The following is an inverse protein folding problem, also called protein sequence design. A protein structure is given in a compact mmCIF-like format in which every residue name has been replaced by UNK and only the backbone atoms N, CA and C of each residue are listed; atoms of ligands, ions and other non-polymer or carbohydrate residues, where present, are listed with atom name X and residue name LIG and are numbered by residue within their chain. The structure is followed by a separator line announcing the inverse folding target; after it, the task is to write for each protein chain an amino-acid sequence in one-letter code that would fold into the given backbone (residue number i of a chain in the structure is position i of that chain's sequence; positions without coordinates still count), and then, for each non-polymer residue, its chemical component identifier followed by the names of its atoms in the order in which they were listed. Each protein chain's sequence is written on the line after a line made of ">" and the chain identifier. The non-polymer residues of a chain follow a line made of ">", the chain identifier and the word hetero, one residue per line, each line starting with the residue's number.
data_IF_465410991420
#
_entry.id   IF_465410991420
#
_cell.length_a   1.000
_cell.length_b   1.000
_cell.length_c   1.000
_cell.angle_alpha   90.00
_cell.angle_beta   90.00
_cell.angle_gamma   90.00
#
_symmetry.space_group_name_H-M   'P 1'
#
loop_
_entity.id
_entity.type
_entity.pdbx_description
1 polymer ?
#
# COMPACT_ATOMS: atom_id res chain seq x y z
N UNK A 1 -1.74 -11.63 -30.42
CA UNK A 1 -3.33 -12.32 -29.87
C UNK A 1 -4.48 -11.14 -30.40
N UNK A 2 -5.87 -12.13 -30.70
CA UNK A 2 -6.71 -10.54 -31.57
C UNK A 2 -7.95 -10.94 -30.59
N UNK A 3 -8.45 -9.42 -30.70
CA UNK A 3 -9.64 -8.54 -29.96
C UNK A 3 -10.81 -10.19 -29.72
N UNK A 4 -11.16 -11.01 -30.32
CA UNK A 4 -11.82 -11.98 -30.34
C UNK A 4 -11.86 -12.83 -28.71
N UNK A 5 -10.02 -12.74 -28.50
CA UNK A 5 -9.54 -13.75 -28.02
C UNK A 5 -9.72 -13.00 -26.11
N UNK A 6 -9.27 -11.37 -26.48
CA UNK A 6 -9.73 -10.49 -25.74
C UNK A 6 -11.03 -10.50 -24.85
N UNK A 7 -12.09 -10.14 -25.69
CA UNK A 7 -12.96 -10.40 -25.17
C UNK A 7 -13.74 -11.79 -24.75
N UNK A 8 -13.09 -12.56 -24.91
CA UNK A 8 -13.60 -14.25 -23.89
C UNK A 8 -13.04 -14.20 -22.87
N UNK A 9 -11.61 -13.70 -22.71
CA UNK A 9 -10.95 -13.17 -21.19
C UNK A 9 -12.09 -12.47 -20.31
N UNK A 10 -12.74 -11.19 -21.07
CA UNK A 10 -13.27 -10.27 -20.47
C UNK A 10 -14.76 -10.81 -19.92
N UNK A 11 -15.37 -11.65 -20.65
CA UNK A 11 -16.55 -12.35 -20.43
C UNK A 11 -16.42 -13.54 -19.22
N UNK A 12 -15.33 -14.23 -19.25
CA UNK A 12 -15.65 -15.26 -17.71
C UNK A 12 -14.86 -14.69 -16.68
N UNK A 13 -14.48 -13.40 -17.04
CA UNK A 13 -14.04 -12.50 -16.15
C UNK A 13 -14.94 -12.69 -14.14
N UNK A 14 -14.70 -13.05 -13.28
CA UNK A 14 -15.28 -13.49 -12.22
C UNK A 14 -15.47 -12.09 -11.57
N UNK A 15 -14.31 -11.28 -11.89
CA UNK A 15 -14.40 -10.02 -11.10
C UNK A 15 -15.15 -8.72 -12.04
N UNK A 16 -15.57 -9.13 -13.08
CA UNK A 16 -15.76 -8.02 -13.92
C UNK A 16 -16.92 -7.19 -13.75
N UNK A 17 -18.12 -7.35 -12.68
CA UNK A 17 -19.26 -6.57 -12.17
C UNK A 17 -18.58 -5.38 -11.08
N UNK A 18 -17.37 -6.05 -10.69
CA UNK A 18 -16.91 -5.02 -9.27
C UNK A 18 -16.28 -3.31 -9.97
N UNK A 19 -15.98 -3.65 -11.34
CA UNK A 19 -15.69 -2.23 -11.98
C UNK A 19 -16.76 -1.10 -11.90
N UNK A 20 -18.35 -2.04 -12.38
CA UNK A 20 -19.15 -0.82 -11.62
C UNK A 20 -19.43 0.08 -10.41
N UNK A 21 -18.82 -0.80 -9.24
CA UNK A 21 -18.54 -0.26 -7.96
C UNK A 21 -17.82 1.16 -7.91
N UNK A 22 -16.78 1.16 -9.09
CA UNK A 22 -16.11 2.25 -9.16
C UNK A 22 -16.46 3.62 -10.24
N UNK A 23 -16.21 4.53 -9.62
CA UNK A 23 -16.46 6.13 -10.65
C UNK A 23 -14.80 6.08 -11.49
N UNK A 24 -14.82 5.96 -12.53
CA UNK A 24 -13.84 6.01 -13.88
C UNK A 24 -13.99 7.55 -14.37
N UNK A 25 -13.38 8.27 -15.07
CA UNK A 25 -13.87 9.44 -16.26
C UNK A 25 -13.75 7.94 -17.70
N UNK A 26 -14.88 8.56 -18.12
CA UNK A 26 -15.20 8.15 -19.31
C UNK A 26 -13.53 8.40 -20.24
N UNK A 27 -13.50 7.54 -20.97
CA UNK A 27 -12.05 7.17 -22.29
C UNK A 27 -10.79 6.92 -21.39
N UNK A 28 -10.62 7.73 -19.93
CA UNK A 28 -9.95 7.01 -19.16
C UNK A 28 -9.50 5.70 -18.92
N UNK A 29 -7.70 4.56 -19.16
CA UNK A 29 -7.78 3.68 -18.45
C UNK A 29 -6.28 3.66 -17.41
N UNK A 30 -7.05 3.43 -16.67
CA UNK A 30 -6.37 3.66 -14.91
C UNK A 30 -5.63 2.53 -14.30
N UNK A 31 -4.41 2.51 -14.99
CA UNK A 31 -2.97 1.94 -14.38
C UNK A 31 -2.37 2.63 -13.52
N UNK A 32 -2.70 3.80 -12.74
CA UNK A 32 -2.16 4.09 -11.35
C UNK A 32 -2.96 3.70 -10.10
N UNK A 33 -3.96 2.64 -9.91
CA UNK A 33 -3.86 2.49 -8.89
C UNK A 33 -3.10 2.18 -7.44
N UNK A 34 -2.12 1.64 -8.11
CA UNK A 34 -0.95 1.40 -6.79
C UNK A 34 -0.74 2.87 -6.41
N UNK A 35 -0.79 3.46 -6.77
CA UNK A 35 -0.36 5.32 -6.10
C UNK A 35 -1.42 6.10 -5.41
N UNK A 36 -3.11 5.90 -6.33
CA UNK A 36 -4.07 6.61 -5.86
C UNK A 36 -5.00 5.38 -6.30
N UNK A 37 -6.02 4.82 -5.60
CA UNK A 37 -7.61 4.21 -5.75
C UNK A 37 -8.20 4.84 -6.08
N UNK A 38 -9.18 4.38 -7.38
CA UNK A 38 -10.17 5.42 -7.44
C UNK A 38 -11.41 5.68 -6.96
N UNK A 39 -12.24 6.40 -6.81
CA UNK A 39 -13.29 6.36 -5.86
C UNK A 39 -14.10 5.66 -5.82
N UNK A 40 -14.49 5.01 -4.95
CA UNK A 40 -16.05 4.27 -4.81
C UNK A 40 -17.37 4.96 -4.78
N UNK A 41 -18.24 4.59 -5.68
CA UNK A 41 -19.49 5.36 -5.72
C UNK A 41 -20.24 5.48 -4.33
N UNK A 42 -20.07 5.03 -3.23
CA UNK A 42 -20.86 4.54 -2.08
C UNK A 42 -20.31 5.64 -1.80
N UNK A 43 -19.02 6.56 -1.53
CA UNK A 43 -18.07 7.49 -0.48
C UNK A 43 -18.67 9.07 -0.82
N UNK A 44 -18.99 9.69 -2.16
CA UNK A 44 -19.56 10.50 -2.14
C UNK A 44 -21.00 10.91 -0.97
N UNK A 45 -21.90 9.99 -1.18
CA UNK A 45 -22.78 9.94 -0.50
C UNK A 45 -22.68 9.93 1.15
N UNK A 46 -21.33 8.59 1.67
CA UNK A 46 -21.71 9.09 3.23
C UNK A 46 -20.86 9.90 3.70
N UNK A 47 -19.59 10.98 2.53
CA UNK A 47 -19.35 11.83 3.12
C UNK A 47 -20.43 13.09 3.47
N UNK A 48 -21.11 13.57 2.47
CA UNK A 48 -22.09 13.79 2.74
C UNK A 48 -23.18 13.61 3.73
N UNK A 49 -23.42 12.74 3.96
CA UNK A 49 -23.82 12.55 5.27
C UNK A 49 -23.02 12.80 6.60
N UNK A 50 -21.62 12.17 6.76
CA UNK A 50 -21.26 12.62 7.91
C UNK A 50 -21.23 14.21 7.96
N UNK A 51 -21.06 15.20 6.79
CA UNK A 51 -20.94 16.34 7.27
C UNK A 51 -21.81 16.79 7.57
N UNK A 52 -23.12 16.73 6.66
CA UNK A 52 -24.63 17.50 7.10
C UNK A 52 -25.32 16.95 8.29
N UNK A 53 -25.72 15.83 8.41
CA UNK A 53 -26.21 14.97 9.70
C UNK A 53 -25.36 14.74 10.76
N UNK A 54 -24.50 14.19 11.35
CA UNK A 54 -23.32 13.87 11.72
C UNK A 54 -23.16 15.03 12.63
N UNK A 55 -22.07 15.91 11.73
CA UNK A 55 -21.26 16.53 12.19
C UNK A 55 -22.69 18.43 12.42
N UNK A 56 -23.07 18.20 11.43
CA UNK A 56 -24.02 19.85 10.92
C UNK A 56 -25.17 19.52 12.06
N UNK A 57 -25.43 18.02 12.17
CA UNK A 57 -27.14 18.45 13.23
C UNK A 57 -26.95 17.47 14.55
N UNK A 58 -25.78 16.49 14.80
CA UNK A 58 -25.85 15.68 15.84
C UNK A 58 -24.53 16.42 16.63
N UNK A 59 -23.51 17.33 15.88
CA UNK A 59 -22.38 17.73 16.91
C UNK A 59 -21.21 17.10 17.73
N UNK A 60 -21.69 17.52 18.67
CA UNK A 60 -20.54 16.19 19.83
C UNK A 60 -20.91 15.25 19.82
N UNK A 61 -22.53 14.79 20.16
CA UNK A 61 -23.04 13.87 20.61
C UNK A 61 -23.07 12.50 19.38
N UNK A 62 -22.07 12.88 18.11
CA UNK A 62 -21.88 12.08 16.99
C UNK A 62 -21.06 10.93 17.64
N UNK A 63 -20.02 11.53 18.86
CA UNK A 63 -19.12 10.14 19.27
C UNK A 63 -19.79 9.02 19.43
N UNK A 64 -20.77 8.96 20.58
CA UNK A 64 -22.19 8.03 20.36
C UNK A 64 -22.74 7.35 20.00
N UNK A 65 -23.59 8.91 19.31
CA UNK A 65 -25.11 8.36 18.01
C UNK A 65 -24.26 7.30 16.89
N UNK A 66 -23.57 8.19 16.56
CA UNK A 66 -22.56 7.35 15.23
C UNK A 66 -21.53 6.50 15.39
N UNK A 67 -21.23 6.16 16.73
CA UNK A 67 -20.14 5.30 16.72
C UNK A 67 -18.51 6.33 16.46
N UNK A 68 -18.50 7.42 16.36
CA UNK A 68 -17.18 7.99 16.04
C UNK A 68 -15.59 7.47 16.75
N UNK A 69 -16.33 7.17 18.01
CA UNK A 69 -15.08 6.88 19.18
C UNK A 69 -14.40 5.16 18.27
N UNK A 70 -15.85 4.19 18.14
CA UNK A 70 -14.95 2.93 17.81
C UNK A 70 -14.95 2.74 16.03
N UNK A 71 -14.84 4.03 15.71
CA UNK A 71 -14.09 3.78 13.98
C UNK A 71 -13.14 3.45 13.88
N UNK A 72 -11.81 4.08 14.65
CA UNK A 72 -10.50 3.13 14.18
C UNK A 72 -10.48 2.22 14.17
N UNK A 73 -11.07 1.27 15.41
CA UNK A 73 -11.04 0.09 15.42
C UNK A 73 -11.85 -1.11 14.76
N UNK A 74 -13.15 -0.24 14.52
CA UNK A 74 -14.14 -0.91 13.27
C UNK A 74 -13.30 -0.80 11.88
N UNK A 75 -12.89 0.47 11.27
CA UNK A 75 -12.05 0.38 10.03
C UNK A 75 -10.56 -0.50 10.53
N UNK A 76 -9.87 -0.94 11.10
CA UNK A 76 -8.83 -1.70 11.69
C UNK A 76 -9.13 -3.34 11.76
N UNK A 77 -10.17 -3.56 11.83
CA UNK A 77 -10.99 -5.20 11.96
C UNK A 77 -11.35 -5.35 10.25
N UNK A 78 -11.84 -4.21 9.46
CA UNK A 78 -11.61 -4.65 8.10
C UNK A 78 -10.80 -4.71 7.28
N UNK A 79 -9.72 -3.90 7.82
CA UNK A 79 -8.36 -4.21 6.91
C UNK A 79 -8.16 -5.46 7.24
N UNK A 80 -7.84 -5.71 8.47
CA UNK A 80 -7.14 -7.01 9.58
C UNK A 80 -7.91 -8.16 8.64
N UNK A 81 -8.82 -8.43 8.26
CA UNK A 81 -9.07 -9.70 7.64
C UNK A 81 -8.77 -9.89 6.02
N UNK A 82 -8.38 -8.86 5.53
CA UNK A 82 -8.06 -8.41 3.86
C UNK A 82 -6.50 -8.92 4.49
N UNK A 83 -5.46 -8.70 5.55
CA UNK A 83 -4.29 -9.37 5.26
C UNK A 83 -4.01 -10.44 6.32
N UNK A 84 -5.42 -11.04 6.70
CA UNK A 84 -4.81 -12.21 7.29
C UNK A 84 -4.57 -11.90 8.54
N UNK A 85 -4.66 -10.80 9.54
CA UNK A 85 -4.35 -10.98 10.71
C UNK A 85 -5.69 -11.25 11.39
N UNK A 86 -4.94 -11.36 13.03
CA UNK A 86 -5.79 -11.77 14.01
C UNK A 86 -6.84 -10.93 14.72
N UNK A 87 -8.03 -11.27 15.10
CA UNK A 87 -9.27 -10.01 15.94
C UNK A 87 -8.78 -9.78 16.55
N UNK A 88 -8.71 -8.04 16.51
CA UNK A 88 -8.34 -7.09 17.39
C UNK A 88 -6.86 -6.99 17.25
N UNK A 89 -6.27 -6.97 16.20
CA UNK A 89 -4.84 -6.78 15.70
C UNK A 89 -4.29 -5.85 15.27
N UNK A 90 -5.59 -5.24 14.84
CA UNK A 90 -5.47 -3.99 13.56
C UNK A 90 -5.59 -2.79 14.07
N UNK A 91 -5.22 -1.26 13.89
CA UNK A 91 -6.04 -0.07 14.28
C UNK A 91 -6.12 0.11 12.70
N UNK A 92 -6.64 1.45 12.58
CA UNK A 92 -6.52 2.25 11.72
C UNK A 92 -6.44 4.15 12.25
N UNK A 93 -5.41 4.52 11.77
CA UNK A 93 -4.74 5.58 12.48
C UNK A 93 -3.49 6.38 11.72
N UNK A 94 -3.37 7.51 11.83
CA UNK A 94 -2.45 8.64 11.26
C UNK A 94 -1.99 8.53 9.76
N UNK A 95 -0.66 8.38 9.39
CA UNK A 95 -0.30 8.77 8.44
C UNK A 95 0.70 6.61 8.55
N UNK A 96 0.87 6.23 7.40
CA UNK A 96 2.05 5.20 7.09
C UNK A 96 3.32 5.51 8.04
N UNK A 97 3.87 7.24 7.58
CA UNK A 97 5.23 7.41 8.27
C UNK A 97 4.87 7.36 10.13
N UNK A 98 3.60 8.02 10.39
CA UNK A 98 3.72 7.83 11.78
C UNK A 98 3.72 6.61 12.36
N UNK A 99 2.79 5.90 11.92
CA UNK A 99 2.72 4.54 12.57
C UNK A 99 4.07 4.09 12.23
N UNK A 100 4.60 4.12 11.20
CA UNK A 100 5.76 3.27 11.31
C UNK A 100 6.80 3.80 12.35
N UNK A 101 6.75 5.29 12.25
CA UNK A 101 7.75 5.90 13.65
C UNK A 101 6.96 5.24 14.94
N UNK A 102 5.93 5.48 15.11
CA UNK A 102 5.72 4.61 16.63
C UNK A 102 5.95 2.81 16.82
N UNK A 103 5.61 2.30 16.11
CA UNK A 103 6.20 0.77 15.96
C UNK A 103 7.93 0.43 16.15
N UNK A 104 8.34 1.46 15.02
CA UNK A 104 9.94 1.40 14.99
C UNK A 104 10.68 2.08 16.32
N UNK A 105 10.36 3.12 16.64
CA UNK A 105 10.64 3.72 18.32
C UNK A 105 10.17 2.69 19.63
N UNK A 106 9.14 2.25 19.61
CA UNK A 106 8.58 0.89 20.20
C UNK A 106 9.67 -0.09 20.14
N UNK A 107 9.67 -1.03 18.80
CA UNK A 107 10.79 -2.34 18.64
C UNK A 107 11.83 -2.10 19.17
N UNK A 108 13.04 -0.62 19.06
CA UNK A 108 14.70 -0.52 19.41
C UNK A 108 14.48 -0.50 20.88
N UNK A 109 13.21 -0.51 21.85
CA UNK A 109 13.40 -0.58 22.81
C UNK A 109 12.85 -1.86 23.66
N UNK A 110 12.56 -2.88 22.82
CA UNK A 110 12.50 -3.83 23.55
C UNK A 110 13.70 -4.90 23.74
N UNK A 111 14.70 -4.51 22.54
CA UNK A 111 16.37 -4.75 22.80
C UNK A 111 17.32 -3.70 22.46
N UNK A 112 17.01 -3.31 23.78
CA UNK A 112 18.12 -1.76 24.00
C UNK A 112 19.47 -2.21 23.41
N UNK A 113 20.23 -3.20 24.17
CA UNK A 113 21.63 -3.54 23.69
C UNK A 113 22.28 -4.13 22.57
N UNK A 114 20.90 -3.69 21.14
CA UNK A 114 21.32 -4.12 20.06
C UNK A 114 20.98 -2.55 19.26
N UNK A 115 21.90 -2.14 18.12
CA UNK A 115 22.28 -1.04 18.02
C UNK A 115 21.24 -0.59 15.98
N UNK A 116 21.57 -1.58 15.26
CA UNK A 116 21.36 -1.63 14.23
C UNK A 116 19.86 -2.23 13.49
N UNK A 117 19.47 -1.24 12.78
CA UNK A 117 18.31 -1.08 12.37
C UNK A 117 18.43 -2.03 10.70
N UNK A 118 17.87 -2.75 10.22
CA UNK A 118 18.08 -3.10 8.89
C UNK A 118 16.57 -2.68 7.96
N UNK A 119 17.66 -2.24 6.52
CA UNK A 119 16.31 -1.93 5.34
C UNK A 119 17.02 -2.81 4.15
N UNK A 120 16.56 -2.59 3.37
CA UNK A 120 17.10 -2.58 1.89
C UNK A 120 17.08 -1.81 0.74
N UNK A 121 17.78 -1.61 -0.39
CA UNK A 121 18.37 -0.33 -1.10
C UNK A 121 16.84 -0.07 -1.75
N UNK A 122 16.36 -0.99 -2.19
CA UNK A 122 14.49 -1.56 -2.76
C UNK A 122 13.64 -0.76 -2.14
N UNK A 123 13.40 -0.20 -0.56
CA UNK A 123 12.78 0.22 0.29
C UNK A 123 12.23 1.53 -0.29
N UNK A 124 10.75 1.72 0.23
CA UNK A 124 10.70 3.72 -0.32
C UNK A 124 10.88 4.22 0.34
N UNK A 125 12.00 5.33 -0.36
CA UNK A 125 12.78 6.60 0.37
C UNK A 125 12.13 6.77 1.84
N UNK A 126 10.60 6.77 1.48
CA UNK A 126 10.18 7.58 3.29
C UNK A 126 10.38 6.57 4.59
N UNK A 127 10.28 5.28 4.29
CA UNK A 127 10.76 4.17 5.62
C UNK A 127 12.18 4.56 6.11
N UNK A 128 13.11 4.62 4.86
CA UNK A 128 14.52 4.68 5.52
C UNK A 128 14.81 6.43 5.36
N UNK A 129 13.77 7.56 5.36
CA UNK A 129 13.98 8.43 6.26
C UNK A 129 13.26 8.63 7.53
N UNK A 130 12.28 7.91 8.02
CA UNK A 130 11.61 7.49 9.06
C UNK A 130 12.82 7.08 10.57
N UNK A 131 13.17 6.19 9.55
CA UNK A 131 14.57 5.43 10.19
C UNK A 131 15.68 6.18 10.96
N UNK A 132 16.27 7.05 9.50
CA UNK A 132 17.47 7.98 9.48
C UNK A 132 17.07 8.92 10.50
N UNK A 133 15.28 9.33 11.01
CA UNK A 133 14.71 10.54 12.05
C UNK A 133 14.94 10.16 13.38
N UNK A 134 14.78 8.65 13.18
CA UNK A 134 14.79 8.09 14.64
C UNK A 134 16.28 7.87 15.07
N UNK A 135 16.67 7.14 14.24
CA UNK A 135 18.49 7.14 14.84
C UNK A 135 19.15 8.70 15.20
N UNK A 136 18.91 9.61 14.36
CA UNK A 136 19.05 11.27 14.88
C UNK A 136 18.84 11.33 16.29
N UNK A 137 17.15 10.58 16.82
CA UNK A 137 17.04 11.37 17.90
C UNK A 137 17.38 10.26 18.74
N UNK A 138 17.97 9.16 18.50
CA UNK A 138 18.30 7.97 19.46
C UNK A 138 19.84 8.31 19.98
N UNK A 139 20.53 9.65 19.13
CA UNK A 139 21.81 9.73 19.35
C UNK A 139 22.78 8.41 18.72
N UNK A 140 24.23 8.65 19.42
CA UNK A 140 25.55 7.65 18.95
C UNK A 140 24.73 6.50 19.40
N UNK A 141 25.89 5.13 18.07
CA UNK A 141 26.04 3.99 18.30
C UNK A 141 24.45 3.02 17.47
N UNK A 142 23.33 3.91 17.12
CA UNK A 142 22.33 3.60 16.06
C UNK A 142 23.01 3.48 14.89
N UNK A 143 23.02 2.73 13.82
CA UNK A 143 22.79 2.90 12.54
C UNK A 143 21.78 1.99 11.50
N UNK A 144 21.80 2.29 10.66
CA UNK A 144 20.78 1.61 9.55
C UNK A 144 22.08 0.77 8.53
N UNK A 145 21.81 -0.20 8.51
CA UNK A 145 22.39 -1.04 7.33
C UNK A 145 21.48 -1.06 6.42
N UNK A 146 21.89 -1.02 5.25
CA UNK A 146 21.51 -0.81 3.66
C UNK A 146 21.83 -2.35 3.04
N UNK A 147 21.32 -3.04 2.57
CA UNK A 147 21.61 -4.16 1.92
C UNK A 147 20.92 -4.12 0.55
N UNK A 148 21.08 -5.07 -0.69
CA UNK A 148 20.42 -5.58 -1.61
C UNK A 148 19.66 -6.47 -1.19
N UNK A 149 17.69 -5.87 -1.94
CA UNK A 149 16.74 -6.60 -1.56
C UNK A 149 17.20 -8.20 -1.73
N UNK A 150 17.68 -8.87 -2.37
CA UNK A 150 18.23 -9.99 -2.36
C UNK A 150 19.07 -10.69 -1.52
N UNK A 151 19.70 -10.07 -0.76
CA UNK A 151 20.92 -10.14 0.32
C UNK A 151 20.26 -10.12 1.98
N UNK A 152 18.78 -9.82 2.31
CA UNK A 152 18.14 -9.75 3.20
C UNK A 152 17.92 -11.02 4.27
N UNK A 153 17.61 -11.88 3.62
CA UNK A 153 17.35 -12.94 4.36
C UNK A 153 19.30 -13.67 4.81
N UNK A 154 20.00 -13.32 3.71
CA UNK A 154 21.25 -13.93 4.26
C UNK A 154 22.11 -12.81 5.41
N UNK A 155 21.90 -11.63 5.89
CA UNK A 155 22.19 -10.35 6.49
C UNK A 155 21.76 -10.20 7.65
N UNK A 156 20.93 -11.65 8.03
CA UNK A 156 20.50 -11.45 9.61
C UNK A 156 21.17 -12.28 10.41
N UNK A 157 21.46 -10.95 11.30
CA UNK A 157 22.66 -11.22 12.54
C UNK A 157 22.11 -10.77 13.95
N UNK A 158 22.32 -11.38 14.96
CA UNK A 158 22.13 -10.91 16.07
C UNK A 158 22.43 -9.34 16.77
N UNK A 159 23.47 -8.72 16.05
CA UNK A 159 23.47 -7.27 16.19
C UNK A 159 22.56 -6.34 15.93
N UNK A 160 21.22 -6.75 15.11
CA UNK A 160 19.79 -6.33 14.28
C UNK A 160 18.88 -6.38 15.59
N UNK A 161 18.36 -5.11 15.72
CA UNK A 161 17.61 -4.79 17.07
C UNK A 161 16.23 -5.17 16.03
N UNK A 162 16.22 -4.46 14.61
CA UNK A 162 15.10 -4.13 14.38
C UNK A 162 15.20 -4.35 12.34
N UNK A 163 14.34 -4.92 11.55
CA UNK A 163 14.22 -4.66 10.14
C UNK A 163 13.06 -4.10 9.72
N UNK A 164 13.45 -2.94 8.64
CA UNK A 164 11.92 -2.94 8.27
C UNK A 164 11.94 -2.74 6.69
N UNK A 165 11.10 -3.45 6.05
CA UNK A 165 10.89 -4.32 4.93
C UNK A 165 9.36 -3.62 4.50
N UNK A 166 9.76 -3.13 3.08
CA UNK A 166 8.57 -3.31 2.46
C UNK A 166 8.42 -4.78 1.49
N UNK A 167 7.26 -4.77 1.80
CA UNK A 167 6.95 -6.26 0.99
C UNK A 167 7.26 -6.32 -0.37
N UNK A 168 6.41 -5.58 -1.27
CA UNK A 168 6.75 -5.32 -2.69
C UNK A 168 7.10 -3.81 -2.81
N UNK A 169 8.71 -4.07 -3.55
CA UNK A 169 9.26 -3.09 -4.23
C UNK A 169 8.71 -1.89 -5.13
N UNK A 170 8.40 -0.79 -4.84
CA UNK A 170 7.42 -0.07 -5.38
C UNK A 170 8.01 0.37 -7.01
N UNK A 171 9.17 -0.33 -7.74
CA UNK A 171 9.69 0.64 -8.66
C UNK A 171 9.55 -0.75 -9.78
N UNK A 172 10.13 -1.94 -8.90
CA UNK A 172 10.36 -3.34 -10.12
C UNK A 172 9.11 -4.05 -9.78
N UNK A 173 8.54 -3.63 -8.65
CA UNK A 173 7.42 -5.12 -8.09
C UNK A 173 7.60 -6.40 -7.55
N UNK A 174 8.92 -6.38 -7.11
CA UNK A 174 9.07 -7.60 -6.56
C UNK A 174 8.90 -7.76 -5.43
N UNK A 175 8.39 -8.95 -4.69
CA UNK A 175 7.99 -9.24 -3.66
C UNK A 175 8.91 -9.79 -2.81
N UNK A 176 9.40 -9.68 -1.47
CA UNK A 176 9.36 -10.34 -0.82
C UNK A 176 8.89 -11.55 -0.01
N UNK A 177 9.61 -12.99 0.29
CA UNK A 177 9.15 -13.88 0.97
C UNK A 177 8.72 -13.40 2.32
N UNK A 178 7.73 -13.15 2.69
CA UNK A 178 7.31 -12.47 4.37
C UNK A 178 7.67 -13.65 5.46
N UNK A 179 6.96 -14.99 5.04
CA UNK A 179 7.42 -16.26 5.61
C UNK A 179 9.03 -16.64 6.07
N UNK A 180 9.84 -16.53 4.90
CA UNK A 180 11.00 -17.23 4.85
C UNK A 180 11.50 -16.02 6.01
N UNK A 181 11.98 -14.63 5.50
CA UNK A 181 12.67 -13.72 6.02
C UNK A 181 11.87 -13.88 7.90
N UNK A 182 10.24 -13.51 8.25
CA UNK A 182 10.19 -13.51 9.10
C UNK A 182 10.72 -14.86 10.01
N UNK A 183 10.81 -15.98 9.32
CA UNK A 183 10.99 -17.02 10.38
C UNK A 183 12.69 -17.33 10.84
N UNK A 184 13.46 -16.63 9.77
CA UNK A 184 14.76 -16.47 9.63
C UNK A 184 15.23 -15.42 11.06
N UNK A 185 14.56 -14.12 10.32
CA UNK A 185 14.52 -12.79 11.49
C UNK A 185 14.14 -13.55 13.17
N UNK A 186 13.34 -14.36 13.32
CA UNK A 186 12.74 -15.00 14.69
C UNK A 186 13.87 -15.58 15.10
N UNK A 187 14.66 -16.34 14.41
CA UNK A 187 16.00 -17.69 15.01
C UNK A 187 17.07 -16.77 15.37
N UNK A 188 17.04 -15.19 14.99
CA UNK A 188 18.08 -13.97 15.52
C UNK A 188 17.58 -13.48 16.85
N UNK A 189 16.10 -13.81 17.22
CA UNK A 189 15.21 -12.47 17.86
C UNK A 189 14.93 -11.51 17.19
N UNK A 190 15.13 -11.27 16.11
CA UNK A 190 15.11 -9.67 15.24
C UNK A 190 13.50 -9.42 15.24
N UNK A 191 13.13 -8.24 15.22
CA UNK A 191 11.93 -7.51 14.94
C UNK A 191 11.62 -7.36 13.74
N UNK A 192 10.70 -7.86 12.89
CA UNK A 192 10.53 -7.20 11.45
C UNK A 192 9.18 -6.41 11.25
N UNK A 193 9.22 -5.46 10.81
CA UNK A 193 8.21 -4.30 10.53
C UNK A 193 8.11 -4.54 8.91
N UNK A 194 6.56 -4.60 9.07
CA UNK A 194 6.47 -4.87 7.10
C UNK A 194 5.20 -3.78 6.87
N UNK A 195 6.61 -3.10 5.84
CA UNK A 195 5.24 -2.54 4.51
C UNK A 195 4.47 -2.95 3.94
N UNK A 196 3.42 -2.74 3.94
CA UNK A 196 1.92 -3.52 3.06
C UNK A 196 1.99 -2.61 2.41
N UNK A 197 2.31 -1.34 1.71
CA UNK A 197 1.31 -0.38 1.16
C UNK A 197 1.43 -0.68 -0.25
N UNK A 198 1.80 -1.44 -0.76
CA UNK A 198 1.38 -2.40 -2.51
C UNK A 198 0.93 -3.61 -1.85
N UNK A 199 0.99 -4.21 -0.80
CA UNK A 199 0.07 -5.64 -0.83
C UNK A 199 -1.20 -5.26 -0.27
N UNK A 200 -1.61 -4.62 0.38
CA UNK A 200 -2.97 -4.74 1.02
C UNK A 200 -4.14 -4.32 -0.30
N UNK A 201 -4.81 -5.37 -0.38
CA UNK A 201 -6.15 -5.19 -1.29
C UNK A 201 -4.87 -5.59 -2.85
N UNK A 202 -4.20 -5.94 -2.65
CA UNK A 202 -3.43 -6.21 -4.49
C UNK A 202 -3.27 -7.70 -4.58
N UNK A 203 -3.18 -8.22 -3.31
CA UNK A 203 -3.12 -9.94 -3.30
C UNK A 203 -3.39 -10.29 -1.99
N UNK A 204 -3.76 -11.53 -1.56
CA UNK A 204 -3.46 -12.70 -0.32
C UNK A 204 -2.50 -11.71 0.35
N UNK A 205 -2.26 -11.22 1.72
CA UNK A 205 -1.59 -11.40 2.66
C UNK A 205 -1.80 -12.40 3.57
N UNK A 206 -0.90 -13.11 4.59
CA UNK A 206 -1.29 -13.60 5.80
C UNK A 206 -0.28 -13.49 6.85
N UNK A 207 -0.57 -12.35 8.03
CA UNK A 207 -0.01 -12.17 8.50
C UNK A 207 0.30 -13.36 9.69
N UNK A 208 -0.68 -13.84 10.33
CA UNK A 208 -0.82 -14.76 11.03
C UNK A 208 -0.03 -15.85 10.92
N UNK A 209 -0.42 -16.18 9.61
CA UNK A 209 0.44 -17.66 9.15
C UNK A 209 1.70 -17.47 8.70
N UNK A 210 2.22 -16.19 7.67
CA UNK A 210 3.60 -15.63 8.01
C UNK A 210 4.46 -16.27 9.51
N UNK A 211 3.56 -15.77 10.27
CA UNK A 211 3.95 -15.41 11.98
C UNK A 211 5.05 -14.18 11.70
N UNK A 212 3.98 -13.00 10.96
CA UNK A 212 4.25 -11.37 11.13
C UNK A 212 3.93 -10.74 12.35
N UNK A 213 5.03 -10.14 13.39
CA UNK A 213 4.47 -10.08 14.43
C UNK A 213 4.02 -8.61 14.27
N UNK A 214 4.64 -7.87 13.44
CA UNK A 214 4.09 -6.01 13.17
C UNK A 214 4.31 -5.78 11.43
N UNK A 215 2.97 -4.68 11.14
CA UNK A 215 3.18 -4.35 9.69
C UNK A 215 2.21 -2.75 10.17
N UNK A 216 2.48 -2.14 9.12
CA UNK A 216 1.99 -0.48 8.53
C UNK A 216 1.79 -0.74 7.00
N UNK A 217 0.88 0.14 6.65
CA UNK A 217 0.13 0.36 5.54
C UNK A 217 -0.45 1.42 5.20
N UNK A 218 -0.24 1.64 3.85
CA UNK A 218 -1.77 2.64 3.60
C UNK A 218 -2.78 2.22 3.19
N UNK A 219 -3.77 3.48 3.10
CA UNK A 219 -5.49 2.58 2.78
C UNK A 219 -5.78 3.52 1.47
N UNK A 220 -4.97 4.41 0.85
CA UNK A 220 -5.69 5.45 -0.16
C UNK A 220 -4.87 4.71 -1.63
N UNK A 221 -3.86 3.37 -1.47
CA UNK A 221 -3.55 2.67 -2.75
C UNK A 221 -4.63 1.97 -3.05
N UNK A 222 -4.72 0.39 -3.33
CA UNK A 222 -5.23 -0.71 -3.32
C UNK A 222 -6.71 -0.85 -2.91
N UNK A 223 -6.69 -0.13 -1.08
CA UNK A 223 -7.96 -0.55 -0.51
C UNK A 223 -8.90 0.97 -0.81
N UNK A 224 -8.36 1.92 -1.53
CA UNK A 224 -9.20 2.75 -2.38
C UNK A 224 -9.66 4.24 -1.64
N UNK A 225 -9.11 4.08 -0.20
CA UNK A 225 -9.45 5.08 0.65
C UNK A 225 -9.91 6.41 0.61
N UNK A 226 -9.01 6.61 -0.46
CA UNK A 226 -9.23 8.21 -1.09
C UNK A 226 -7.94 9.16 -0.67
N UNK A 227 -7.74 9.92 -1.21
CA UNK A 227 -6.68 10.88 -0.58
C UNK A 227 -6.21 11.29 0.95
N UNK A 228 -5.20 10.92 1.11
CA UNK A 228 -5.34 10.96 2.53
C UNK A 228 -5.61 10.93 3.48
N UNK A 229 -6.43 9.31 3.23
CA UNK A 229 -7.08 7.89 3.49
C UNK A 229 -5.89 7.99 4.87
N UNK A 230 -6.64 7.61 6.34
CA UNK A 230 -5.41 7.38 7.27
C UNK A 230 -4.98 5.83 7.29
N UNK A 231 -3.86 6.00 7.51
CA UNK A 231 -3.43 4.35 7.42
C UNK A 231 -3.73 3.33 8.40
N UNK A 232 -2.98 1.90 8.13
CA UNK A 232 -3.30 1.34 10.06
C UNK A 232 -1.65 0.55 10.12
N UNK A 233 -2.15 0.27 11.36
CA UNK A 233 -0.78 -0.89 11.65
C UNK A 233 -1.35 -1.78 12.34
N UNK A 234 -0.43 -3.33 12.37
CA UNK A 234 -0.66 -4.13 13.07
C UNK A 234 0.17 -4.49 14.67
N UNK A 235 -0.34 -4.90 15.25
CA UNK A 235 0.62 -6.08 16.01
C UNK A 235 -0.05 -7.05 16.74
N UNK A 236 0.90 -8.07 16.56
CA UNK A 236 0.26 -9.37 16.82
C UNK A 236 -0.45 -9.66 18.52
N UNK A 237 -0.97 -9.82 18.82
CA UNK A 237 -1.83 -10.33 19.97
C UNK A 237 -0.54 -10.20 21.32
N UNK A 238 0.18 -10.97 21.31
CA UNK A 238 1.16 -11.38 22.23
C UNK A 238 2.44 -10.05 22.49
N UNK A 239 2.63 -9.59 21.47
CA UNK A 239 3.28 -8.58 21.37
C UNK A 239 3.13 -7.05 21.98
N UNK A 240 1.22 -7.17 21.50
CA UNK A 240 0.86 -5.64 22.08
C UNK A 240 1.36 -5.07 23.43
N UNK A 241 0.92 -6.05 24.56
CA UNK A 241 0.96 -5.41 26.04
C UNK A 241 2.63 -4.70 26.40
N UNK A 242 3.68 -5.54 24.93
CA UNK A 242 5.13 -5.07 25.49
C UNK A 242 5.75 -3.44 24.30
N UNK A 243 4.45 -3.73 23.05
CA UNK A 243 4.57 -2.56 22.23
C UNK A 243 4.45 -1.13 23.45
N UNK A 244 5.16 -0.20 23.41
CA UNK A 244 4.58 1.12 23.85
C UNK A 244 5.19 2.37 23.34
N UNK A 245 4.36 2.80 22.46
CA UNK A 245 4.73 4.00 21.57
C UNK A 245 4.75 5.04 21.77
N UNK A 246 5.72 6.18 21.37
CA UNK A 246 6.31 6.92 21.98
C UNK A 246 5.12 8.34 21.69
N UNK A 247 4.36 8.12 21.11
CA UNK A 247 3.59 8.97 21.25
C UNK A 247 1.93 8.70 21.77
N UNK A 248 2.33 9.12 22.69
CA UNK A 248 1.33 8.22 24.22
C UNK A 248 0.22 9.64 23.71
N UNK A 249 -0.61 9.44 23.62
CA UNK A 249 -2.28 10.44 23.27
C UNK A 249 -3.54 9.54 23.92
N UNK A 250 -4.45 10.64 24.89
CA UNK A 250 -5.53 10.33 24.93
C UNK A 250 -6.33 9.58 24.29
N UNK A 251 -6.13 9.33 23.31
CA UNK A 251 -6.99 7.97 22.76
C UNK A 251 -6.59 6.65 23.01
N UNK A 252 -5.28 6.80 22.82
CA UNK A 252 -4.60 5.06 23.84
C UNK A 252 -4.14 5.45 24.93
N UNK A 253 -5.03 6.41 25.93
CA UNK A 253 -5.40 6.17 27.27
C UNK A 253 -6.39 5.09 27.80
N UNK A 254 -5.99 3.74 28.32
CA UNK A 254 -7.26 3.07 29.56
C UNK A 254 -8.41 3.80 29.60
N UNK A 255 -8.33 4.88 30.35
CA UNK A 255 -9.91 5.62 30.05
C UNK A 255 -9.60 7.35 29.95
N UNK A 256 -9.81 7.57 28.42
CA UNK A 256 -9.38 8.61 27.46
C UNK A 256 -10.82 9.50 27.99
N UNK A 257 -11.79 9.52 28.68
CA UNK A 257 -12.44 10.61 28.96
C UNK A 257 -12.25 11.27 30.65
N UNK A 258 -11.29 10.27 31.45
CA UNK A 258 -10.90 10.56 33.25
C UNK A 258 -10.49 11.53 33.41
N UNK A 259 -9.63 12.22 32.02
CA UNK A 259 -8.35 13.34 32.02
C UNK A 259 -7.85 13.06 33.10
N UNK A 260 -7.14 11.65 33.55
CA UNK A 260 -5.90 11.43 34.24
C UNK A 260 -4.79 12.18 33.84
N UNK A 261 -3.95 12.88 34.72
CA UNK A 261 -2.65 13.75 34.12
C UNK A 261 -1.23 12.48 34.23
N UNK A 262 -2.01 11.71 34.74
CA UNK A 262 -0.92 10.35 34.70
C UNK A 262 -1.50 9.63 33.20
N UNK A 263 -0.56 9.19 32.05
CA UNK A 263 -0.71 8.52 31.44
C UNK A 263 -0.90 7.22 31.42
N UNK A 264 -2.23 6.26 31.35
CA UNK A 264 -1.78 4.89 31.42
C UNK A 264 -2.34 4.44 30.34
N UNK A 265 -1.53 3.49 29.60
CA UNK A 265 -1.77 3.08 28.26
C UNK A 265 -2.94 1.86 28.10
N UNK A 266 -4.12 1.89 27.13
CA UNK A 266 -4.98 1.60 26.95
C UNK A 266 -4.31 0.01 26.35
N UNK A 267 -4.99 -1.51 26.81
CA UNK A 267 -4.66 -2.56 26.43
C UNK A 267 -4.77 -2.86 25.27
N UNK A 268 -4.77 -3.67 24.38
CA UNK A 268 -4.26 -4.40 22.81
C UNK A 268 -3.76 -3.45 22.07
N UNK A 269 -4.63 -2.98 21.11
CA UNK A 269 -3.88 -2.66 19.85
C UNK A 269 -4.50 -1.11 19.94
N UNK A 270 -5.47 -0.67 20.84
CA UNK A 270 -5.99 0.76 21.29
C UNK A 270 -4.69 1.14 21.90
N UNK A 271 -3.52 1.45 22.50
CA UNK A 271 -2.86 2.04 23.30
C UNK A 271 -2.08 2.39 21.59
N UNK A 272 -2.16 2.17 20.48
CA UNK A 272 -1.49 2.70 19.32
C UNK A 272 -2.05 4.00 18.59
N UNK A 273 -3.00 4.36 19.51
CA UNK A 273 -4.25 5.39 19.01
C UNK A 273 -3.18 6.57 20.07
N UNK A 274 -3.32 7.98 19.35
CA UNK A 274 -2.09 9.52 19.78
C UNK A 274 -3.95 10.53 20.17
N UNK A 275 -4.21 11.02 19.06
CA UNK A 275 -5.11 12.13 19.13
C UNK A 275 -6.09 11.70 18.58
N UNK A 276 -7.29 12.48 18.66
CA UNK A 276 -8.80 12.50 18.23
C UNK A 276 -8.52 11.88 16.23
N UNK A 277 -9.34 10.95 15.80
CA UNK A 277 -8.99 10.51 14.97
C UNK A 277 -9.47 11.34 13.95
N UNK A 278 -8.93 11.17 12.24
CA UNK A 278 -10.03 11.97 11.54
C UNK A 278 -10.99 11.75 10.81
N UNK A 279 -11.98 12.10 11.52
CA UNK A 279 -13.55 11.31 11.27
C UNK A 279 -13.69 11.15 10.03
N UNK A 280 -13.98 12.12 9.20
CA UNK A 280 -14.37 12.44 7.85
C UNK A 280 -13.43 11.30 6.97
N UNK A 281 -12.11 11.94 6.54
CA UNK A 281 -11.29 10.46 6.14
C UNK A 281 -11.43 8.90 6.51
N UNK A 282 -11.86 8.81 7.57
CA UNK A 282 -11.92 7.38 8.28
C UNK A 282 -12.95 6.84 7.94
N UNK A 283 -14.35 7.57 7.61
CA UNK A 283 -15.96 7.51 7.09
C UNK A 283 -15.82 7.22 5.87
N UNK A 284 -14.68 8.02 5.29
CA UNK A 284 -15.10 7.70 3.84
C UNK A 284 -13.83 6.40 3.41
N UNK A 285 -12.85 6.26 3.87
CA UNK A 285 -11.80 4.59 4.32
C UNK A 285 -13.53 3.71 4.82
N UNK A 286 -13.69 3.47 5.51
CA UNK A 286 -14.59 2.43 5.91
C UNK A 286 -16.07 2.26 5.02
N UNK A 287 -16.44 3.02 4.50
CA UNK A 287 -17.58 2.72 3.38
C UNK A 287 -16.71 2.55 1.73
N UNK A 288 -15.37 2.99 1.66
CA UNK A 288 -14.40 2.31 0.53
C UNK A 288 -13.87 0.85 0.34
N UNK A 289 -13.64 0.18 1.96
CA UNK A 289 -13.32 -1.02 2.16
C UNK A 289 -14.96 -2.06 1.89
N UNK A 290 -16.20 -1.66 1.85
CA UNK A 290 -17.35 -2.10 1.54
C UNK A 290 -17.72 -2.93 0.16
N UNK A 291 -16.48 -2.21 -0.98
CA UNK A 291 -16.37 -3.17 -2.20
C UNK A 291 -15.67 -4.08 -1.91
N UNK A 292 -14.84 -4.46 -0.56
CA UNK A 292 -13.96 -5.45 -0.55
C UNK A 292 -15.12 -6.69 0.28
N UNK A 293 -15.92 -6.80 0.64
CA UNK A 293 -16.79 -6.99 1.27
C UNK A 293 -17.31 -9.21 0.57
N UNK A 294 -17.29 -8.70 -0.94
CA UNK A 294 -17.63 -9.91 -1.45
C UNK A 294 -16.29 -10.47 -2.45
N UNK A 295 -15.40 -9.97 -2.18
CA UNK A 295 -14.38 -10.00 -3.06
C UNK A 295 -13.28 -11.21 -2.50
N UNK A 296 -12.94 -12.01 -3.11
CA UNK A 296 -12.12 -13.23 -2.99
C UNK A 296 -10.26 -12.63 -3.55
N UNK A 297 -9.84 -12.64 -2.40
CA UNK A 297 -8.30 -11.49 -2.70
C UNK A 297 -7.46 -13.32 -3.33
N UNK A 298 -7.53 -14.47 -3.74
CA UNK A 298 -7.37 -15.24 -4.88
C UNK A 298 -7.40 -15.26 -6.02
N UNK A 299 -8.90 -14.45 -6.07
CA UNK A 299 -9.29 -14.28 -7.62
C UNK A 299 -8.61 -13.42 -7.96
N UNK A 300 -8.87 -11.64 -7.50
CA UNK A 300 -7.68 -11.02 -7.27
C UNK A 300 -6.37 -10.71 -7.99
N UNK A 301 -5.47 -12.33 -6.90
CA UNK A 301 -4.39 -12.18 -7.66
C UNK A 301 -4.41 -12.85 -9.04
N UNK A 302 -4.96 -13.60 -8.98
CA UNK A 302 -5.11 -14.60 -9.98
C UNK A 302 -5.62 -13.60 -11.40
N UNK A 303 -6.33 -13.16 -11.15
CA UNK A 303 -6.39 -11.99 -12.55
C UNK A 303 -5.41 -10.77 -12.46
N UNK A 304 -4.66 -10.32 -11.71
CA UNK A 304 -3.47 -9.74 -11.52
C UNK A 304 -2.43 -10.11 -12.50
N UNK A 305 -2.27 -11.66 -12.12
CA UNK A 305 -1.11 -12.06 -12.92
C UNK A 305 -1.44 -12.55 -14.29
N UNK A 306 -2.77 -12.56 -14.65
CA UNK A 306 -2.82 -12.71 -16.24
C UNK A 306 -3.31 -11.68 -16.71
N UNK A 307 -3.41 -10.09 -16.24
CA UNK A 307 -3.32 -8.92 -16.89
C UNK A 307 -1.99 -8.83 -16.49
N UNK A 308 -1.04 -9.05 -16.03
CA UNK A 308 0.83 -8.82 -15.77
C UNK A 308 1.25 -9.76 -17.22
N UNK A 309 0.59 -10.69 -17.41
CA UNK A 309 1.34 -11.80 -18.37
C UNK A 309 0.75 -11.08 -19.77
N UNK A 310 -0.39 -10.84 -19.74
CA UNK A 310 -1.09 -10.38 -20.95
C UNK A 310 -0.23 -9.02 -21.26
N UNK A 311 0.01 -8.41 -20.70
CA UNK A 311 0.51 -6.64 -20.76
C UNK A 311 1.98 -7.23 -21.35
N UNK A 312 2.76 -8.39 -20.90
CA UNK A 312 4.24 -8.02 -20.69
C UNK A 312 4.35 -9.13 -22.55
N UNK A 313 3.27 -10.14 -22.75
CA UNK A 313 3.35 -10.96 -24.26
C UNK A 313 3.30 -9.88 -25.25
N UNK A 314 1.98 -8.75 -25.04
CA UNK A 314 1.80 -7.47 -25.82
C UNK A 314 2.97 -6.85 -26.06
N UNK A 315 3.50 -6.47 -25.10
CA UNK A 315 4.91 -5.36 -25.30
C UNK A 315 6.03 -6.51 -26.03
N UNK A 316 6.08 -7.52 -25.53
CA UNK A 316 7.59 -8.18 -26.24
C UNK A 316 6.76 -8.55 -27.55
N UNK A 317 5.90 -8.71 -28.09
CA UNK A 317 5.54 -8.59 -29.64
C UNK A 317 5.60 -7.59 -30.33
N UNK A 318 5.51 -6.37 -29.72
CA UNK A 318 5.72 -4.98 -30.32
C UNK A 318 7.19 -5.11 -31.15
N UNK A 319 7.99 -6.14 -30.53
CA UNK A 319 9.73 -5.83 -30.86
C UNK A 319 10.97 -4.92 -30.35
N UNK A 320 11.71 -5.46 -30.16
CA UNK A 320 13.09 -4.45 -29.67
C UNK A 320 13.15 -3.16 -30.29
N UNK A 321 12.59 -2.47 -31.35
CA UNK A 321 12.63 -1.40 -31.84
C UNK A 321 11.36 -0.86 -30.64
N UNK A 322 11.05 -0.53 -30.13
CA UNK A 322 10.40 0.05 -28.92
C UNK A 322 10.93 0.55 -27.64
N UNK A 323 12.56 0.13 -27.25
CA UNK A 323 13.52 0.05 -26.79
C UNK A 323 12.73 -0.03 -24.90
N UNK A 324 11.50 -0.71 -24.90
CA UNK A 324 10.92 -0.87 -23.47
C UNK A 324 11.77 -2.28 -23.35
N UNK A 325 12.39 -2.43 -21.51
CA UNK A 325 13.30 -2.95 -21.11
C UNK A 325 12.25 -3.57 -19.88
N UNK A 326 11.41 -4.71 -20.13
CA UNK A 326 11.01 -5.25 -18.53
C UNK A 326 11.57 -5.46 -17.08
N UNK A 327 11.34 -4.87 -16.79
CA UNK A 327 12.19 -4.59 -14.68
C UNK A 327 11.26 -5.68 -13.95
N UNK A 328 9.99 -5.69 -14.18
CA UNK A 328 9.56 -6.69 -13.18
C UNK A 328 9.81 -8.32 -13.81
N UNK A 329 10.79 -8.73 -14.01
CA UNK A 329 11.59 -10.16 -14.09
C UNK A 329 11.27 -11.40 -13.36
N UNK A 330 10.99 -11.57 -12.22
CA UNK A 330 10.38 -12.08 -11.06
C UNK A 330 9.27 -12.82 -11.52
N UNK A 331 9.59 -14.23 -10.53
CA UNK A 331 8.82 -15.17 -10.80
C UNK A 331 7.34 -15.14 -10.71
N UNK A 332 6.17 -15.68 -10.62
CA UNK A 332 4.95 -15.09 -10.56
C UNK A 332 4.42 -14.71 -8.82
N UNK A 333 4.90 -15.70 -8.25
CA UNK A 333 5.12 -15.66 -6.49
C UNK A 333 5.91 -14.74 -5.91
N UNK A 334 6.74 -14.28 -6.67
CA UNK A 334 7.95 -12.64 -6.18
C UNK A 334 7.82 -11.79 -6.79
N UNK A 335 5.95 -11.53 -7.38
CA UNK A 335 5.77 -10.68 -8.22
C UNK A 335 4.83 -9.28 -7.52
N UNK A 336 4.48 -8.32 -7.19
CA UNK A 336 3.25 -7.64 -6.42
C UNK A 336 2.00 -7.61 -8.07
N UNK A 337 1.15 -6.78 -7.35
CA UNK A 337 0.23 -6.14 -8.55
C UNK A 337 0.33 -4.76 -9.58
N UNK A 338 1.95 -5.10 -9.54
CA UNK A 338 2.35 -3.88 -11.04
C UNK A 338 3.27 -4.54 -12.12
N UNK A 339 3.19 -4.04 -13.12
CA UNK A 339 4.17 -4.31 -14.11
C UNK A 339 5.25 -2.74 -14.59
N UNK A 340 6.75 -2.81 -14.79
CA UNK A 340 7.20 -1.81 -14.52
C UNK A 340 8.17 -2.11 -16.05
N UNK A 341 8.33 -1.02 -17.07
CA UNK A 341 8.87 -1.05 -18.05
C UNK A 341 10.32 0.18 -17.65
N UNK A 342 11.51 -0.10 -17.97
CA UNK A 342 12.28 0.90 -18.62
C UNK A 342 12.31 1.49 -19.99
N UNK A 343 12.47 2.68 -20.27
CA UNK A 343 12.71 3.64 -21.06
C UNK A 343 13.70 5.33 -21.32
N UNK A 344 14.67 4.73 -22.20
CA UNK A 344 15.17 6.25 -21.64
C UNK A 344 14.48 7.93 -21.99
N UNK A 345 13.06 7.73 -22.86
CA UNK A 345 12.38 8.50 -22.52
C UNK A 345 10.80 8.30 -21.64
N UNK A 346 11.33 7.57 -20.71
CA UNK A 346 10.01 7.21 -19.97
C UNK A 346 9.07 8.12 -19.62
N UNK A 347 9.51 9.33 -19.19
CA UNK A 347 8.51 10.69 -18.47
C UNK A 347 7.83 11.10 -19.75
N UNK A 348 8.07 11.37 -21.01
CA UNK A 348 7.92 11.91 -22.28
C UNK A 348 6.95 11.22 -22.64
N UNK A 349 7.50 9.56 -22.68
CA UNK A 349 6.19 8.87 -23.06
C UNK A 349 5.52 8.80 -22.05
N UNK A 350 5.19 8.47 -20.81
CA UNK A 350 4.05 8.38 -19.78
C UNK A 350 2.84 9.40 -19.61
N UNK A 351 3.76 11.02 -19.95
CA UNK A 351 3.23 12.13 -20.17
C UNK A 351 2.03 12.45 -21.59
N UNK A 352 2.53 11.70 -22.26
CA UNK A 352 1.96 11.31 -23.90
C UNK A 352 0.82 10.49 -23.90
N UNK A 353 1.23 9.22 -22.61
CA UNK A 353 -0.25 8.25 -22.55
C UNK A 353 -1.15 8.81 -21.87
N UNK A 354 -0.84 9.82 -21.06
CA UNK A 354 -1.97 10.37 -19.97
C UNK A 354 -2.54 11.30 -20.83
N UNK A 355 -2.62 12.29 -21.75
CA UNK A 355 -2.77 12.85 -22.78
C UNK A 355 -3.91 12.39 -23.11
N UNK A 356 -3.09 10.91 -23.75
CA UNK A 356 -4.08 9.86 -24.33
C UNK A 356 -5.56 9.05 -23.98
N UNK A 357 -5.31 9.69 -22.16
CA UNK A 357 -6.26 8.44 -21.40
C UNK A 357 -6.00 7.55 -20.93
N UNK A 358 -4.11 7.27 -20.73
CA UNK A 358 -3.77 5.87 -20.12
C UNK A 358 -3.52 6.34 -19.19
N UNK A 359 -3.65 6.28 -18.13
CA UNK A 359 -2.74 7.08 -16.74
C UNK A 359 -1.91 5.81 -16.28
N UNK A 360 -0.99 6.13 -16.13
CA UNK A 360 0.55 5.18 -15.49
C UNK A 360 0.95 6.32 -14.57
N UNK A 361 2.21 6.04 -14.02
CA UNK A 361 3.22 6.55 -13.32
C UNK A 361 4.54 6.69 -13.73
N UNK A 362 5.48 7.39 -13.58
CA UNK A 362 7.04 7.30 -14.03
C UNK A 362 7.86 7.37 -12.70
N UNK A 363 8.88 6.99 -12.44
CA UNK A 363 9.62 6.45 -11.63
C UNK A 363 11.26 7.22 -12.25
N UNK A 364 11.71 7.73 -11.61
CA UNK A 364 13.10 8.30 -12.39
C UNK A 364 14.03 7.26 -11.61
N UNK A 365 15.30 7.08 -12.62
CA UNK A 365 15.21 7.62 -13.67
C UNK A 365 14.47 7.25 -14.89
N UNK A 366 13.72 6.26 -15.46
CA UNK A 366 13.42 5.68 -16.59
C UNK A 366 12.41 4.73 -16.79
N UNK A 367 11.75 4.62 -15.63
CA UNK A 367 10.87 3.17 -15.41
C UNK A 367 8.98 4.41 -15.11
N UNK A 368 8.87 3.32 -16.81
CA UNK A 368 6.83 3.27 -16.56
C UNK A 368 6.28 2.45 -16.04
N UNK A 369 6.01 3.01 -15.00
CA UNK A 369 4.82 2.08 -14.10
C UNK A 369 3.42 2.14 -14.05
N UNK A 370 3.06 0.79 -13.99
CA UNK A 370 1.20 0.65 -14.29
C UNK A 370 1.06 -0.63 -13.17
N UNK A 371 0.41 0.16 -12.23
CA UNK A 371 -0.66 -0.72 -11.39
C UNK A 371 -1.20 -1.56 -12.11
N UNK A 372 -1.53 -2.91 -11.70
CA UNK A 372 -2.76 -3.78 -12.18
C UNK A 372 -3.80 -4.13 -10.85
N UNK A 373 -5.13 -3.63 -11.03
CA UNK A 373 -6.04 -3.51 -9.96
C UNK A 373 -7.45 -4.28 -10.71
N UNK A 374 -7.25 -5.70 -10.13
CA UNK A 374 -7.99 -6.57 -10.78
C UNK A 374 -9.60 -5.95 -10.79
N UNK A 375 -10.05 -5.16 -9.66
CA UNK A 375 -11.79 -4.77 -9.64
C UNK A 375 -12.44 -4.27 -10.11
N UNK A 376 -11.33 -3.20 -10.98
CA UNK A 376 -11.99 -2.46 -12.44
C UNK A 376 -11.10 -2.30 -13.07
N UNK A 377 -9.94 -3.24 -13.51
CA UNK A 377 -9.16 -3.27 -14.79
C UNK A 377 -10.17 -4.41 -15.28
N UNK A 378 -10.35 -4.40 -17.20
CA UNK A 378 -10.19 -5.34 -17.80
C UNK A 378 -9.17 -5.60 -18.95
N UNK A 379 -9.34 -7.05 -19.21
CA UNK A 379 -8.60 -7.22 -20.15
C UNK A 379 -8.27 -6.27 -21.75
N UNK A 380 -9.62 -5.82 -22.15
CA UNK A 380 -9.76 -4.89 -23.10
C UNK A 380 -8.95 -3.81 -22.91
N UNK A 381 -9.37 -3.09 -21.34
CA UNK A 381 -8.08 -2.39 -20.74
C UNK A 381 -6.82 -2.17 -21.41
N UNK A 382 -5.98 -3.30 -20.77
CA UNK A 382 -4.36 -3.83 -21.35
C UNK A 382 -4.31 -3.75 -22.60
N UNK A 383 -4.96 -4.35 -23.58
CA UNK A 383 -5.04 -4.16 -24.59
C UNK A 383 -5.01 -3.17 -25.43
N UNK A 384 -6.04 -2.09 -25.24
CA UNK A 384 -6.19 -0.86 -25.82
C UNK A 384 -4.92 -0.29 -25.42
N UNK A 385 -4.21 -0.32 -24.18
CA UNK A 385 -3.59 0.45 -23.45
C UNK A 385 -2.06 0.08 -24.38
N UNK A 386 -1.81 -0.87 -24.21
CA UNK A 386 -0.63 -1.21 -25.39
C UNK A 386 -0.65 -0.84 -26.84
N UNK A 387 -1.93 -0.78 -27.34
CA UNK A 387 -1.73 -0.24 -28.73
C UNK A 387 -1.95 1.25 -29.09
N UNK A 388 -2.47 1.68 -27.76
CA UNK A 388 -2.05 3.52 -27.34
C UNK A 388 -0.18 3.32 -27.14
N UNK A 389 0.20 2.74 -26.52
CA UNK A 389 2.14 2.47 -26.09
C UNK A 389 2.67 2.34 -27.63
N UNK A 390 2.20 1.25 -28.34
CA UNK A 390 2.92 1.14 -29.64
C UNK A 390 2.74 2.31 -30.99
N UNK A 391 1.38 2.90 -30.26
CA UNK A 391 1.46 3.99 -32.00
C UNK A 391 2.05 5.70 -31.57
N UNK A 392 2.43 5.49 -29.82
CA UNK A 392 2.83 6.36 -29.18
C UNK A 392 4.50 6.38 -29.58
N UNK A 393 4.93 5.27 -29.38
CA UNK A 393 6.54 4.88 -29.40
C UNK A 393 6.69 4.64 -31.12
N UNK A 394 6.03 4.53 -31.67
CA UNK A 394 5.82 4.09 -34.04
C UNK A 394 6.31 6.12 -33.97
N UNK A 395 5.22 6.48 -33.66
CA UNK A 395 5.07 7.22 -34.46
C UNK A 395 5.75 8.78 -33.62
N UNK A 396 6.62 8.35 -32.47
CA UNK A 396 7.17 9.86 -31.69
C UNK A 396 6.17 10.42 -31.21
N UNK A 397 5.38 10.64 -30.93
CA UNK A 397 4.53 11.52 -30.99
C UNK A 397 4.56 12.01 -29.13
N UNK A 398 5.72 11.51 -28.41
CA UNK A 398 5.86 11.69 -27.05
C UNK A 398 6.88 12.74 -27.07
N UNK A 399 7.90 13.40 -28.49
CA UNK A 399 8.93 13.69 -28.77
C UNK A 399 8.61 15.34 -28.99
N UNK A 400 7.62 16.20 -28.45
CA UNK A 400 7.02 17.25 -27.90
C UNK A 400 7.65 17.64 -26.88
N UNK A 401 7.56 19.38 -26.94
CA UNK A 401 8.19 19.89 -25.85
C UNK A 401 7.69 19.83 -24.57
N UNK A 402 6.30 20.17 -24.39
CA UNK A 402 5.18 19.81 -23.49
C UNK A 402 5.53 18.48 -22.94
N UNK A 403 5.48 17.56 -23.14
CA UNK A 403 6.12 16.57 -22.42
C UNK A 403 7.46 16.12 -21.67
N UNK A 404 8.17 17.04 -22.04
CA UNK A 404 9.77 16.97 -21.55
C UNK A 404 10.03 18.24 -20.61
N UNK A 405 8.74 19.09 -20.53
CA UNK A 405 8.41 19.86 -18.91
C UNK A 405 8.07 18.87 -18.11
N UNK A 406 8.99 19.24 -16.57
CA UNK A 406 8.86 17.69 -15.46
C UNK A 406 7.74 18.53 -14.71
N UNK A 407 6.60 17.84 -14.13
CA UNK A 407 5.64 18.45 -13.30
C UNK A 407 5.86 17.96 -12.01
N UNK A 408 5.54 18.32 -11.00
CA UNK A 408 5.69 17.86 -9.15
C UNK A 408 5.53 16.49 -9.46
N UNK A 409 4.26 15.91 -9.64
CA UNK A 409 4.19 14.75 -9.81
C UNK A 409 3.72 14.29 -11.30
N UNK A 410 3.48 12.70 -11.81
CA UNK A 410 3.41 12.37 -12.88
C UNK A 410 2.19 12.76 -13.56
#
# INVERSE_FOLDING_TARGET
>A
MNKTYISTLDQNDPLKTHREKFELPKGVIYLDGNSLGPLPKSVPGRITEVVNEQWGQSLISSWNDHDWITLPARVGSKIGRMIGAEENSVVCADSTSVNLYKLLSASVRLIPERKVILSDTGNFPNDLYVIQGLIQQLGDGYELRLVKPEEISEVLTEDIAVAVITEVDYRTGRRHDMTDITAKAKEHGIKVIWDLCHSAGAFPVDLSGSGAELAVGCSYKYLNGGPGAPAFLYVTPELQNDIQPPLSGWMGHTAPFDFDLDYRPAEGISRNLCGTPGVIAMSALDTALDVWQDVDLHQVRQKSQKLFNLFAELIENLGPETDLTLQTTFPEEQRGSQISFAHPQGYAIMQALIDRGVVGDFRAPDILRFGLTPLYLSYADIYRAVEIIADIIQTKSWDQLKYHERGLVT
#
